data_IF_076052851958
#
_entry.id   IF_076052851958
#
_cell.length_a   1.000
_cell.length_b   1.000
_cell.length_c   1.000
_cell.angle_alpha   90.00
_cell.angle_beta   90.00
_cell.angle_gamma   90.00
#
_symmetry.space_group_name_H-M   'P 1'
#
loop_
_entity.id
_entity.type
_entity.pdbx_description
1 polymer ?
#
# COMPACT_ATOMS: atom_id res chain seq x y z
N UNK A 1 -4.13 -2.19 28.92
CA UNK A 1 -4.01 -0.82 28.84
C UNK A 1 -4.26 -0.06 26.82
N UNK A 2 -3.29 -0.52 25.84
CA UNK A 2 -3.21 -0.20 25.09
C UNK A 2 -4.88 -0.19 23.94
N UNK A 3 -5.87 -1.07 24.22
CA UNK A 3 -7.00 -1.36 23.87
C UNK A 3 -7.73 -0.05 24.62
N UNK A 4 -8.00 0.31 25.62
CA UNK A 4 -8.88 1.04 26.30
C UNK A 4 -8.23 2.73 25.45
N UNK A 5 -6.90 2.69 25.34
CA UNK A 5 -6.10 3.95 24.53
C UNK A 5 -6.95 4.31 23.43
N UNK A 6 -6.83 2.64 22.78
CA UNK A 6 -7.36 3.03 21.38
C UNK A 6 -9.15 3.42 20.88
N UNK A 7 -9.96 2.43 22.12
CA UNK A 7 -11.28 2.73 22.26
C UNK A 7 -11.45 4.74 22.22
N UNK A 8 -10.82 5.06 23.23
CA UNK A 8 -10.74 6.77 23.08
C UNK A 8 -10.65 6.98 22.48
N UNK A 9 -10.01 7.10 21.52
CA UNK A 9 -9.79 7.84 20.17
C UNK A 9 -10.37 7.97 19.18
N UNK A 10 -11.31 9.00 19.25
CA UNK A 10 -12.48 9.08 18.04
C UNK A 10 -11.98 8.56 16.93
N UNK A 11 -11.22 9.71 17.06
CA UNK A 11 -10.82 9.17 14.79
C UNK A 11 -10.80 8.09 14.84
N UNK A 12 -9.78 7.13 15.60
CA UNK A 12 -9.39 5.27 15.75
C UNK A 12 -10.69 4.33 15.51
N UNK A 13 -11.67 5.00 16.09
CA UNK A 13 -12.88 4.45 15.97
C UNK A 13 -13.56 4.08 15.28
N UNK A 14 -13.73 5.61 14.27
CA UNK A 14 -14.16 6.26 12.83
C UNK A 14 -13.34 5.18 11.76
N UNK A 15 -12.21 5.10 11.56
CA UNK A 15 -11.80 4.88 11.02
C UNK A 15 -12.22 3.11 10.55
N UNK A 16 -11.89 2.57 12.28
CA UNK A 16 -12.05 1.25 12.24
C UNK A 16 -13.53 0.61 11.43
N UNK A 17 -15.16 1.61 11.93
CA UNK A 17 -16.17 1.05 11.79
C UNK A 17 -16.12 1.55 10.36
N UNK A 18 -15.71 2.80 9.31
CA UNK A 18 -15.75 3.14 8.22
C UNK A 18 -14.79 1.75 7.47
N UNK A 19 -13.69 1.26 7.72
CA UNK A 19 -13.19 -0.09 7.58
C UNK A 19 -13.94 -1.17 7.38
N UNK A 20 -14.79 -1.12 8.71
CA UNK A 20 -15.80 -2.61 8.38
C UNK A 20 -16.43 -2.29 7.85
N UNK A 21 -17.53 -1.43 7.66
CA UNK A 21 -17.93 -1.09 6.16
C UNK A 21 -18.08 -1.38 5.19
N UNK A 22 -16.69 -0.96 4.67
CA UNK A 22 -16.25 -1.00 2.87
C UNK A 22 -16.02 -3.15 2.79
N UNK A 23 -15.52 -3.55 3.81
CA UNK A 23 -15.09 -4.82 4.02
C UNK A 23 -16.61 -5.69 3.94
N UNK A 24 -17.96 -5.26 4.60
CA UNK A 24 -18.86 -5.93 4.76
C UNK A 24 -19.73 -5.84 3.46
N UNK A 25 -19.45 -4.70 2.50
CA UNK A 25 -20.01 -3.99 1.58
C UNK A 25 -19.46 -5.07 0.79
N UNK A 26 -18.03 -4.99 0.62
CA UNK A 26 -17.56 -6.23 -0.43
C UNK A 26 -17.98 -7.57 -0.33
N UNK A 27 -18.09 -8.55 1.37
CA UNK A 27 -18.37 -9.34 1.89
C UNK A 27 -19.27 -9.82 1.45
N UNK A 28 -20.65 -8.93 1.52
CA UNK A 28 -21.85 -8.95 0.97
C UNK A 28 -22.10 -9.17 -0.59
N UNK A 29 -21.11 -9.07 -1.32
CA UNK A 29 -21.12 -8.84 -2.91
C UNK A 29 -21.80 -10.21 -3.57
N UNK A 30 -21.14 -11.07 -3.41
CA UNK A 30 -21.95 -12.54 -3.43
C UNK A 30 -23.58 -12.87 -3.97
N UNK A 31 -23.94 -12.24 -2.54
CA UNK A 31 -25.70 -11.49 -2.19
C UNK A 31 -26.22 -10.48 -2.72
N UNK A 32 -25.28 -9.34 -2.96
CA UNK A 32 -26.02 -8.19 -3.68
C UNK A 32 -25.68 -7.56 -4.86
N UNK A 33 -24.68 -8.28 -5.96
CA UNK A 33 -24.32 -8.01 -7.30
C UNK A 33 -25.12 -8.89 -7.91
N UNK A 34 -25.91 -8.47 -8.49
CA UNK A 34 -26.69 -9.08 -9.68
C UNK A 34 -26.52 -9.18 -11.01
N UNK A 35 -25.25 -8.63 -11.22
CA UNK A 35 -24.16 -9.04 -12.52
C UNK A 35 -22.64 -9.38 -12.19
N UNK A 36 -22.22 -9.20 -13.34
CA UNK A 36 -20.87 -9.79 -13.89
C UNK A 36 -20.15 -7.99 -13.60
N UNK A 37 -19.39 -7.98 -13.55
CA UNK A 37 -18.35 -6.59 -13.37
C UNK A 37 -18.62 -5.98 -14.90
N UNK A 38 -18.51 -6.84 -15.61
CA UNK A 38 -18.68 -6.51 -17.42
C UNK A 38 -20.20 -6.46 -17.79
N UNK A 39 -21.01 -7.65 -17.45
CA UNK A 39 -21.85 -7.88 -17.88
C UNK A 39 -23.22 -6.71 -17.96
N UNK A 40 -24.13 -6.36 -19.18
CA UNK A 40 -24.69 -5.83 -19.73
C UNK A 40 -26.36 -6.29 -18.52
N UNK A 41 -27.01 -5.41 -18.45
CA UNK A 41 -28.51 -5.43 -18.06
C UNK A 41 -28.84 -6.06 -19.37
N UNK A 42 -29.80 -7.51 -18.97
CA UNK A 42 -30.12 -7.97 -19.95
C UNK A 42 -31.60 -7.49 -20.73
N UNK A 43 -32.38 -6.30 -20.04
CA UNK A 43 -33.66 -5.66 -20.03
C UNK A 43 -33.81 -4.77 -20.76
N UNK A 44 -33.74 -4.36 -21.96
CA UNK A 44 -34.51 -3.28 -22.32
C UNK A 44 -35.22 -1.96 -21.98
N UNK A 45 -35.33 -0.79 -21.92
CA UNK A 45 -34.03 -0.29 -22.33
C UNK A 45 -32.82 -0.36 -21.03
N UNK A 46 -31.28 -0.39 -21.09
CA UNK A 46 -30.37 -0.64 -20.47
C UNK A 46 -29.70 -0.22 -20.66
N UNK A 47 -29.58 0.95 -21.27
CA UNK A 47 -28.39 2.31 -21.25
C UNK A 47 -28.86 3.24 -20.42
N UNK A 48 -28.05 3.84 -19.87
CA UNK A 48 -28.38 5.30 -18.69
C UNK A 48 -29.51 5.10 -18.39
N UNK A 49 -29.40 4.01 -17.64
CA UNK A 49 -31.05 3.95 -16.74
C UNK A 49 -30.44 4.56 -15.49
N UNK A 50 -31.51 5.35 -14.88
CA UNK A 50 -31.72 5.84 -13.36
C UNK A 50 -31.90 4.68 -12.88
N UNK A 51 -31.60 5.20 -11.18
CA UNK A 51 -31.88 3.84 -9.92
C UNK A 51 -33.10 3.19 -10.20
N UNK A 52 -33.20 1.40 -10.51
CA UNK A 52 -34.29 0.83 -10.73
C UNK A 52 -34.28 -0.23 -10.06
N UNK A 53 -35.57 -0.90 -9.88
CA UNK A 53 -35.42 -2.15 -9.56
C UNK A 53 -34.39 -3.28 -9.51
N UNK A 54 -34.51 -3.16 -11.30
CA UNK A 54 -33.07 -4.31 -12.11
C UNK A 54 -31.93 -3.42 -11.96
N UNK A 55 -31.56 -2.21 -11.84
CA UNK A 55 -30.32 -1.68 -11.92
C UNK A 55 -30.28 -0.79 -10.28
N UNK A 56 -29.58 -0.97 -9.07
CA UNK A 56 -30.17 -0.23 -7.97
C UNK A 56 -29.66 1.05 -8.16
N UNK A 57 -27.91 1.47 -8.69
CA UNK A 57 -27.35 2.85 -8.95
C UNK A 57 -27.26 2.85 -10.70
N UNK A 58 -28.46 2.24 -11.27
CA UNK A 58 -28.77 2.83 -12.77
C UNK A 58 -27.42 1.89 -13.58
N UNK A 59 -27.26 2.67 -15.04
CA UNK A 59 -26.32 1.64 -15.69
C UNK A 59 -25.92 2.72 -16.49
N UNK A 60 -24.51 2.44 -16.80
CA UNK A 60 -23.62 3.00 -17.88
C UNK A 60 -24.00 3.03 -18.97
N UNK A 61 -23.55 3.54 -20.22
CA UNK A 61 -23.43 3.99 -21.24
C UNK A 61 -23.72 2.71 -22.52
N UNK A 62 -23.24 1.38 -21.60
CA UNK A 62 -23.09 0.09 -22.38
C UNK A 62 -23.89 -0.28 -21.86
N UNK A 63 -24.34 -0.28 -20.80
CA UNK A 63 -25.56 -0.73 -20.10
C UNK A 63 -25.23 -1.44 -18.73
N UNK A 64 -23.55 -1.54 -18.55
CA UNK A 64 -23.16 -2.42 -17.11
C UNK A 64 -24.17 -1.71 -16.13
N UNK A 65 -24.67 -2.46 -15.01
CA UNK A 65 -24.82 -2.20 -13.50
C UNK A 65 -23.96 -1.66 -12.82
N UNK A 66 -24.04 -0.15 -12.20
CA UNK A 66 -23.18 0.30 -11.84
C UNK A 66 -22.58 0.59 -10.42
N UNK A 67 -24.21 -0.72 -9.66
CA UNK A 67 -23.82 -0.68 -8.42
C UNK A 67 -22.60 -2.27 -8.29
N UNK A 68 -23.16 -2.72 -9.34
CA UNK A 68 -21.81 -4.58 -9.43
C UNK A 68 -20.47 -4.00 -10.10
N UNK A 69 -20.00 -2.96 -10.68
CA UNK A 69 -18.93 -2.52 -10.80
C UNK A 69 -18.26 -1.62 -9.34
N UNK A 70 -19.22 -0.68 -9.12
CA UNK A 70 -18.80 -0.37 -7.63
C UNK A 70 -17.96 -1.28 -6.53
N UNK A 71 -18.97 -2.10 -6.27
CA UNK A 71 -19.00 -3.14 -5.04
C UNK A 71 -17.54 -4.15 -5.56
N UNK A 72 -17.18 -4.45 -7.13
CA UNK A 72 -16.07 -5.17 -7.40
C UNK A 72 -15.24 -4.44 -7.88
N UNK A 73 -14.98 -2.96 -8.10
CA UNK A 73 -14.10 -1.97 -7.95
C UNK A 73 -13.77 -1.45 -6.44
N UNK A 74 -14.49 -1.57 -5.55
CA UNK A 74 -14.17 -1.46 -4.08
C UNK A 74 -13.23 -2.50 -2.98
N UNK A 75 -13.91 -3.91 -4.10
CA UNK A 75 -12.83 -5.21 -3.74
C UNK A 75 -11.62 -5.21 -4.24
N UNK A 76 -11.59 -4.16 -5.57
CA UNK A 76 -9.82 -4.52 -6.30
C UNK A 76 -8.86 -3.54 -5.29
N UNK A 77 -9.69 -2.35 -5.53
CA UNK A 77 -8.96 -0.76 -4.47
C UNK A 77 -8.84 -1.51 -3.05
N UNK A 78 -9.20 -1.78 -2.14
CA UNK A 78 -8.89 -2.80 -1.05
C UNK A 78 -7.90 -3.66 -0.85
N UNK A 79 -7.79 -4.44 -1.87
CA UNK A 79 -7.15 -5.33 -2.03
C UNK A 79 -5.55 -4.73 -2.57
N UNK A 80 -5.87 -3.85 -3.47
CA UNK A 80 -4.50 -3.38 -4.29
C UNK A 80 -3.34 -2.49 -3.25
N UNK A 81 -4.66 -1.25 -2.41
CA UNK A 81 -3.97 -0.66 -1.42
C UNK A 81 -3.89 -1.19 -0.23
N UNK A 82 -3.95 -2.30 0.52
CA UNK A 82 -3.19 -2.83 1.84
C UNK A 82 -2.19 -3.45 1.27
N UNK A 83 -2.42 -4.56 0.54
CA UNK A 83 -1.27 -5.18 -0.28
C UNK A 83 -0.01 -4.42 -0.68
N UNK A 84 0.07 -3.58 -1.36
CA UNK A 84 1.09 -2.68 -2.16
C UNK A 84 1.73 -1.80 -1.10
N UNK A 85 0.56 -1.12 0.32
CA UNK A 85 1.01 -0.44 1.31
C UNK A 85 1.92 -1.19 2.54
N UNK A 86 1.41 -2.66 2.63
CA UNK A 86 2.79 -3.40 3.50
C UNK A 86 3.51 -3.91 2.66
N UNK A 87 3.80 -4.30 1.46
CA UNK A 87 4.97 -4.91 0.86
C UNK A 87 5.87 -3.41 0.76
N UNK A 88 5.61 -1.96 0.19
CA UNK A 88 5.78 -0.67 0.38
C UNK A 88 6.86 -0.61 1.79
N UNK A 89 5.87 -0.89 2.50
CA UNK A 89 6.32 -0.25 4.14
C UNK A 89 7.86 -1.74 4.84
N UNK A 90 7.04 -2.83 4.18
CA UNK A 90 8.41 -3.70 4.58
C UNK A 90 9.46 -3.72 3.58
N UNK A 91 9.47 -3.40 2.55
CA UNK A 91 10.78 -3.01 1.18
C UNK A 91 11.43 -1.29 2.32
N UNK A 92 10.82 -0.15 2.48
CA UNK A 92 11.04 0.70 2.88
C UNK A 92 11.85 0.62 4.18
N UNK A 93 11.31 -0.42 5.01
CA UNK A 93 12.19 -0.27 6.17
C UNK A 93 13.11 -1.49 6.23
N UNK A 94 13.23 -2.26 5.15
CA UNK A 94 14.68 -2.79 5.23
C UNK A 94 15.34 -1.85 4.48
N UNK A 95 14.87 -1.03 3.41
CA UNK A 95 16.21 -0.61 3.25
C UNK A 95 16.71 0.42 3.65
N UNK A 96 15.86 1.29 4.22
CA UNK A 96 15.80 2.82 4.97
C UNK A 96 16.80 2.06 6.02
N UNK A 97 16.22 0.77 6.81
CA UNK A 97 17.08 0.80 8.09
C UNK A 97 18.37 0.56 7.68
N UNK A 98 18.88 -0.95 6.84
CA UNK A 98 20.34 -0.50 6.13
C UNK A 98 21.09 0.86 5.57
N UNK A 99 20.59 0.90 4.84
CA UNK A 99 20.68 2.42 4.75
C UNK A 99 21.11 3.34 5.71
N UNK A 100 20.87 3.34 6.68
CA UNK A 100 20.89 4.26 7.85
C UNK A 100 21.69 3.94 8.96
N UNK A 101 21.69 2.37 8.90
CA UNK A 101 22.46 2.03 10.25
C UNK A 101 23.95 1.74 9.57
N UNK A 102 24.08 1.39 8.13
CA UNK A 102 25.86 0.98 7.81
C UNK A 102 26.22 2.60 7.32
N UNK A 103 25.53 3.69 6.65
CA UNK A 103 26.07 4.59 6.58
C UNK A 103 27.17 5.19 5.68
N UNK A 104 27.50 5.98 5.23
CA UNK A 104 28.31 6.38 4.27
C UNK A 104 28.56 6.17 2.81
N UNK A 105 28.64 5.73 2.06
CA UNK A 105 28.85 6.04 0.57
C UNK A 105 27.77 4.91 0.28
N UNK A 106 27.86 3.66 0.98
CA UNK A 106 26.21 3.30 0.44
C UNK A 106 24.87 3.42 0.91
N UNK A 107 24.71 4.41 2.18
CA UNK A 107 23.75 5.54 1.78
C UNK A 107 23.17 6.42 1.04
N UNK A 108 24.54 7.20 0.45
CA UNK A 108 24.62 8.30 0.12
C UNK A 108 24.23 7.85 -1.27
N UNK A 109 24.51 6.69 -2.10
CA UNK A 109 23.78 5.95 -3.14
C UNK A 109 22.76 5.77 -2.91
N UNK A 110 22.31 5.17 -2.12
CA UNK A 110 20.61 4.59 -2.01
C UNK A 110 19.67 5.69 -2.02
N UNK A 111 20.77 6.99 -0.99
CA UNK A 111 19.14 7.78 -0.92
C UNK A 111 19.46 8.62 -2.68
N UNK A 112 20.76 8.55 -2.98
CA UNK A 112 20.39 9.46 -4.28
C UNK A 112 20.06 8.80 -5.39
N UNK A 113 19.60 7.55 -5.48
CA UNK A 113 18.52 6.81 -6.31
C UNK A 113 17.58 7.00 -5.66
N UNK A 114 16.72 6.83 -4.88
CA UNK A 114 15.62 7.05 -4.32
C UNK A 114 14.82 8.50 -4.43
N UNK A 115 16.01 9.46 -4.10
CA UNK A 115 16.08 11.21 -4.91
C UNK A 115 15.37 11.46 -6.12
N UNK A 116 16.26 10.46 -7.05
CA UNK A 116 16.07 10.71 -8.29
C UNK A 116 14.94 10.29 -8.89
N UNK A 117 14.43 8.81 -8.59
CA UNK A 117 12.76 8.27 -8.72
C UNK A 117 12.02 9.27 -7.87
N UNK A 118 12.14 9.79 -7.13
CA UNK A 118 11.27 10.91 -6.03
C UNK A 118 11.01 12.17 -6.52
N UNK A 119 12.10 12.50 -7.65
CA UNK A 119 12.08 13.91 -8.21
C UNK A 119 10.94 14.10 -9.66
N UNK A 120 10.83 12.56 -9.74
CA UNK A 120 9.57 11.87 -10.99
C UNK A 120 8.00 12.19 -10.71
N UNK A 121 7.39 13.19 -11.21
CA UNK A 121 5.95 13.00 -11.01
C UNK A 121 4.79 11.03 -10.73
N UNK A 122 4.81 10.81 -9.48
CA UNK A 122 4.48 9.29 -9.22
C UNK A 122 3.57 8.65 -10.31
N UNK A 123 1.89 9.33 -10.69
CA UNK A 123 1.80 9.13 -11.98
C UNK A 123 2.34 8.66 -13.23
N UNK A 124 2.93 9.41 -13.16
CA UNK A 124 4.19 9.56 -14.63
C UNK A 124 5.38 8.38 -14.51
N UNK A 125 5.79 7.87 -13.39
CA UNK A 125 6.11 7.23 -12.94
C UNK A 125 5.58 5.82 -13.20
N UNK A 126 4.55 5.47 -12.45
CA UNK A 126 3.63 4.64 -12.82
C UNK A 126 2.91 4.12 -14.29
N UNK A 127 2.67 5.36 -14.72
CA UNK A 127 2.21 4.54 -16.30
C UNK A 127 3.57 4.64 -17.31
N UNK A 128 4.92 4.94 -17.47
CA UNK A 128 5.78 4.22 -18.26
C UNK A 128 6.34 3.39 -17.71
N UNK A 129 6.53 2.91 -16.31
CA UNK A 129 6.97 1.64 -15.84
C UNK A 129 5.98 0.87 -16.01
N UNK A 130 4.49 1.25 -16.44
CA UNK A 130 3.55 -0.03 -16.22
C UNK A 130 4.17 -0.69 -17.77
N UNK A 131 4.94 -0.16 -18.47
CA UNK A 131 4.71 -0.50 -19.98
C UNK A 131 6.22 -0.72 -20.19
N UNK A 132 7.35 -0.63 -19.31
CA UNK A 132 8.93 -1.07 -19.13
C UNK A 132 8.81 -2.42 -18.75
N UNK A 133 8.10 -2.18 -17.79
CA UNK A 133 8.16 -3.26 -16.73
C UNK A 133 7.11 -5.07 -17.66
N UNK A 134 5.91 -4.44 -18.26
CA UNK A 134 5.49 -5.10 -19.29
C UNK A 134 6.05 -5.67 -20.49
N UNK A 135 6.93 -5.10 -20.48
CA UNK A 135 8.01 -5.58 -21.85
C UNK A 135 9.07 -6.86 -21.42
N UNK A 136 9.29 -6.92 -20.03
CA UNK A 136 10.23 -7.51 -19.45
C UNK A 136 9.61 -9.06 -19.47
N UNK A 137 9.75 -9.85 -20.27
CA UNK A 137 9.30 -11.10 -20.37
C UNK A 137 9.07 -12.07 -19.02
N UNK A 138 10.54 -12.09 -18.81
CA UNK A 138 10.63 -12.94 -17.75
C UNK A 138 10.28 -12.97 -16.62
N UNK A 139 9.78 -11.84 -16.24
CA UNK A 139 9.40 -11.12 -14.98
C UNK A 139 8.01 -11.39 -14.74
N UNK A 140 7.13 -11.79 -16.00
CA UNK A 140 5.91 -12.39 -16.34
C UNK A 140 5.35 -12.83 -15.25
N UNK A 141 5.99 -14.43 -14.59
CA UNK A 141 5.87 -15.41 -13.87
C UNK A 141 5.49 -14.72 -12.52
N UNK A 142 6.50 -13.80 -12.19
CA UNK A 142 6.54 -13.10 -10.95
C UNK A 142 5.39 -12.21 -10.66
N UNK A 143 5.61 -11.50 -11.39
CA UNK A 143 4.88 -9.97 -11.37
C UNK A 143 3.04 -9.89 -11.65
N UNK A 144 2.86 -11.13 -12.51
CA UNK A 144 1.57 -11.35 -13.19
C UNK A 144 1.67 -10.21 -15.01
N UNK A 145 0.37 -10.40 -15.25
CA UNK A 145 -0.16 -10.11 -16.44
C UNK A 145 -0.19 -8.21 -15.97
N UNK A 146 -0.30 -7.54 -17.25
CA UNK A 146 -0.34 -5.62 -17.06
C UNK A 146 -1.82 -5.55 -16.73
N UNK A 147 -2.77 -6.27 -16.90
CA UNK A 147 -3.87 -6.50 -16.40
C UNK A 147 -4.68 -6.98 -14.89
N UNK A 148 -3.43 -7.69 -14.81
CA UNK A 148 -3.70 -8.51 -13.24
C UNK A 148 -3.54 -7.38 -12.16
N UNK A 149 -3.88 -7.75 -11.17
CA UNK A 149 -4.14 -6.89 -9.58
C UNK A 149 -2.82 -7.29 -9.57
N UNK A 150 -2.32 -8.60 -9.38
CA UNK A 150 -0.98 -8.63 -8.97
C UNK A 150 0.67 -7.59 -9.46
N UNK A 151 0.11 -7.28 -10.96
CA UNK A 151 1.06 -6.62 -11.62
C UNK A 151 0.87 -5.22 -10.60
N UNK A 152 -0.79 -4.90 -10.63
CA UNK A 152 -0.63 -2.95 -9.74
C UNK A 152 0.37 -3.30 -8.62
N UNK A 153 -0.27 -4.38 -7.83
CA UNK A 153 0.48 -4.74 -6.41
C UNK A 153 2.04 -3.84 -5.98
N UNK A 154 2.17 -5.07 -7.34
CA UNK A 154 4.25 -5.04 -7.45
C UNK A 154 4.12 -3.68 -8.20
N UNK A 155 4.04 -2.95 -8.64
CA UNK A 155 4.16 -1.86 -9.69
C UNK A 155 4.32 -0.77 -8.24
N UNK A 156 3.76 -0.66 -7.62
CA UNK A 156 2.89 0.18 -6.58
C UNK A 156 3.62 -0.02 -5.20
N UNK A 157 4.44 -1.06 -5.18
CA UNK A 157 4.74 -2.02 -4.04
C UNK A 157 6.91 -1.04 -4.45
N UNK A 158 6.95 -1.67 -5.35
CA UNK A 158 8.80 -1.26 -6.03
C UNK A 158 8.62 0.61 -6.21
N UNK A 159 7.55 0.78 -6.49
CA UNK A 159 7.43 2.37 -6.30
C UNK A 159 7.18 3.26 -4.91
N UNK A 160 6.87 2.62 -3.86
CA UNK A 160 6.09 3.31 -3.01
C UNK A 160 6.89 3.33 -1.61
N UNK A 161 7.72 2.01 -1.33
CA UNK A 161 8.73 2.10 -0.73
C UNK A 161 10.06 3.48 -0.09
N UNK A 162 10.22 4.61 -1.24
CA UNK A 162 10.96 5.12 -0.93
C UNK A 162 10.54 6.50 -0.44
N UNK A 163 9.73 6.53 0.12
CA UNK A 163 8.86 7.68 1.21
C UNK A 163 9.00 7.01 2.50
N UNK A 164 8.86 6.00 2.72
CA UNK A 164 9.12 5.26 4.30
C UNK A 164 10.39 4.71 4.09
N UNK A 165 11.51 4.61 3.23
CA UNK A 165 12.91 4.50 3.47
C UNK A 165 13.41 5.57 4.01
N UNK A 166 13.15 6.92 3.35
CA UNK A 166 13.21 7.87 3.99
C UNK A 166 13.09 8.52 5.46
N UNK A 167 11.80 8.25 5.69
CA UNK A 167 11.66 8.10 7.19
C UNK A 167 12.19 7.03 8.11
N UNK A 168 12.24 5.59 7.65
CA UNK A 168 13.50 5.25 8.55
C UNK A 168 14.30 5.42 9.03
N UNK A 169 15.10 5.61 7.47
CA UNK A 169 16.65 5.90 7.82
C UNK A 169 16.85 7.07 8.72
N UNK A 170 16.16 8.54 8.57
CA UNK A 170 16.01 9.24 9.77
C UNK A 170 15.74 8.66 11.01
N UNK A 171 14.69 7.83 11.35
CA UNK A 171 14.59 7.42 12.90
C UNK A 171 15.80 5.95 12.85
N UNK A 172 16.59 5.87 12.10
CA UNK A 172 17.49 4.90 12.14
C UNK A 172 18.73 5.48 12.87
N UNK A 173 19.09 6.44 12.07
CA UNK A 173 20.44 7.74 12.38
C UNK A 173 20.05 8.22 13.43
N UNK A 174 18.80 8.59 13.91
CA UNK A 174 18.55 9.16 14.91
C UNK A 174 18.73 8.57 16.50
N UNK A 175 18.26 7.25 16.57
CA UNK A 175 18.43 6.06 17.20
C UNK A 175 19.87 5.55 17.72
N UNK A 176 20.87 5.54 16.07
CA UNK A 176 21.81 4.58 16.91
C UNK A 176 22.96 5.57 17.41
N UNK A 177 22.83 6.53 18.15
CA UNK A 177 23.64 7.36 18.87
C UNK A 177 22.96 7.56 20.05
N UNK A 178 21.94 7.16 20.78
CA UNK A 178 21.48 6.61 21.71
C UNK A 178 22.47 5.89 22.61
N UNK A 179 22.48 6.03 23.95
CA UNK A 179 23.45 5.16 25.09
C UNK A 179 22.82 3.98 24.95
N UNK A 180 21.79 3.53 25.09
CA UNK A 180 21.26 2.11 24.85
C UNK A 180 21.73 1.67 23.93
N UNK A 181 22.30 1.86 22.19
CA UNK A 181 22.84 1.16 21.44
C UNK A 181 23.92 1.19 21.98
N UNK A 182 24.93 2.43 21.75
CA UNK A 182 26.42 2.13 22.93
C UNK A 182 27.13 0.95 23.31
N UNK A 183 25.83 0.76 24.52
CA UNK A 183 25.93 -0.15 25.59
C UNK A 183 25.44 -1.86 24.73
N UNK A 184 24.72 -1.88 23.89
CA UNK A 184 24.60 -2.91 23.04
C UNK A 184 25.69 -3.40 22.48
N UNK A 185 26.50 -2.44 21.64
CA UNK A 185 27.84 -2.81 20.86
C UNK A 185 28.50 -2.82 21.85
N UNK A 186 28.84 -2.32 22.99
CA UNK A 186 29.71 -2.88 24.10
C UNK A 186 29.82 -4.12 24.37
N UNK A 187 28.69 -5.35 24.47
CA UNK A 187 28.63 -6.30 25.05
C UNK A 187 28.47 -7.24 24.10
N UNK A 188 29.05 -6.27 22.45
CA UNK A 188 29.27 -7.25 21.19
C UNK A 188 27.69 -7.59 20.47
N UNK A 189 26.78 -7.17 20.76
CA UNK A 189 26.02 -7.60 20.32
C UNK A 189 25.58 -7.28 18.64
N UNK A 190 25.35 -8.31 17.68
CA UNK A 190 25.19 -8.25 15.96
C UNK A 190 24.47 -6.90 15.65
N UNK A 191 24.95 -6.33 14.42
CA UNK A 191 24.80 -5.22 13.72
C UNK A 191 23.26 -5.69 13.81
N UNK A 192 22.63 -6.76 13.13
CA UNK A 192 21.40 -7.19 12.67
C UNK A 192 20.43 -7.34 14.36
N UNK A 193 21.03 -7.91 14.92
CA UNK A 193 20.64 -8.07 16.00
C UNK A 193 19.53 -6.50 17.12
N UNK A 194 21.08 -5.48 16.48
CA UNK A 194 20.92 -4.17 16.85
C UNK A 194 19.35 -3.37 15.99
N UNK A 195 19.36 -3.80 14.72
CA UNK A 195 18.11 -3.35 13.94
C UNK A 195 17.12 -3.82 14.30
N UNK A 196 16.60 -5.27 14.67
CA UNK A 196 15.77 -5.71 14.89
C UNK A 196 15.41 -5.87 16.01
N UNK A 197 16.24 -5.74 17.45
CA UNK A 197 15.60 -5.99 18.25
C UNK A 197 15.56 -4.48 18.72
N UNK A 198 16.09 -3.19 18.61
CA UNK A 198 16.20 -1.70 19.25
C UNK A 198 15.87 -1.00 18.19
N UNK A 199 16.33 -0.80 17.11
CA UNK A 199 16.26 0.31 16.36
C UNK A 199 14.36 0.33 15.62
N UNK A 200 14.21 -1.00 15.06
CA UNK A 200 13.12 -0.54 14.13
C UNK A 200 12.15 -0.77 15.27
N UNK A 201 11.52 -1.91 16.49
CA UNK A 201 10.85 -1.85 17.46
C UNK A 201 10.92 -0.16 17.91
N UNK A 202 11.82 0.65 17.95
CA UNK A 202 11.86 2.07 18.53
C UNK A 202 10.91 2.86 17.41
N UNK A 203 11.14 2.43 16.35
CA UNK A 203 10.90 3.02 14.56
C UNK A 203 9.16 2.80 14.54
N UNK A 204 8.57 1.67 15.50
CA UNK A 204 7.10 1.61 15.26
C UNK A 204 6.41 2.96 15.03
N UNK A 205 6.67 3.63 15.58
CA UNK A 205 5.23 4.58 15.55
C UNK A 205 5.29 5.85 14.29
N UNK A 206 6.86 6.50 14.02
CA UNK A 206 6.60 6.79 12.33
C UNK A 206 6.32 5.70 10.81
N UNK A 207 6.84 4.62 11.70
CA UNK A 207 6.35 3.32 10.63
C UNK A 207 4.69 3.54 10.65
N UNK A 208 4.32 2.96 10.98
CA UNK A 208 2.65 2.80 11.22
C UNK A 208 1.84 4.47 10.56
N UNK A 209 2.25 5.29 10.98
CA UNK A 209 2.37 6.53 9.95
C UNK A 209 2.44 6.79 8.61
N UNK A 210 3.83 6.33 8.30
CA UNK A 210 4.16 6.24 7.08
C UNK A 210 3.16 4.93 6.33
N UNK A 211 2.91 3.70 6.64
CA UNK A 211 1.82 2.71 6.95
C UNK A 211 0.71 3.20 6.22
N UNK A 212 -0.21 4.03 6.84
CA UNK A 212 -1.29 5.00 6.55
C UNK A 212 -1.41 6.18 5.61
N UNK A 213 -0.12 6.79 5.21
CA UNK A 213 -0.13 7.43 4.46
C UNK A 213 -0.08 6.86 2.95
N UNK A 214 0.89 5.52 2.97
CA UNK A 214 0.75 4.53 1.84
C UNK A 214 -0.34 3.61 0.98
N UNK A 215 -1.14 3.67 1.91
CA UNK A 215 -2.48 2.74 1.54
C UNK A 215 -3.27 3.69 0.24
N UNK A 216 -3.15 5.24 1.17
CA UNK A 216 -3.76 6.36 0.53
C UNK A 216 -3.21 7.02 -0.94
N UNK A 217 -1.80 7.02 -1.16
CA UNK A 217 -0.75 7.28 -2.13
C UNK A 217 -1.19 6.41 -3.09
#
# INVERSE_FOLDING_TARGET
MAFNRFVSHKAAVVSVFVMAILVIFVALSPFTARYGVNEAVQAPPNYFLTPRANAWLGTDDIGRDLYSRLIYGVRVSLVIGLFSAVISVVLGCLIGAVAGFRGGRFDDVVMRVTDLFLAFPFLVTLLVMRNVLGSIEWLRPIIGDLSSVRFIIVLFAVFGWMGVARIVRGQVLALKEREFIEAARAVGASRWYIVRRHLLPNSIGPIMVALTFSVVS
#
